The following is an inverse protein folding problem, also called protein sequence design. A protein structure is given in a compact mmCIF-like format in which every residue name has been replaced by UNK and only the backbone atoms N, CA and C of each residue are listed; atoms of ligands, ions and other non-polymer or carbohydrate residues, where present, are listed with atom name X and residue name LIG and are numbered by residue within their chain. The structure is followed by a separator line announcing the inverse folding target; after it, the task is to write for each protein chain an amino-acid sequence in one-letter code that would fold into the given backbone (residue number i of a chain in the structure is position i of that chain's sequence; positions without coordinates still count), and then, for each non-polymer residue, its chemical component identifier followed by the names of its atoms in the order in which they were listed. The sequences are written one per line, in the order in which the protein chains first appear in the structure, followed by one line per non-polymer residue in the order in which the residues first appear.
data_IF_749148893589
#
_entry.id   IF_749148893589
#
_cell.length_a   1.000
_cell.length_b   1.000
_cell.length_c   1.000
_cell.angle_alpha   90.00
_cell.angle_beta   90.00
_cell.angle_gamma   90.00
#
_symmetry.space_group_name_H-M   'P 1'
#
loop_
_entity.id
_entity.type
_entity.pdbx_description
1 polymer ?
#
# COMPACT_ATOMS: atom_id res chain seq x y z
N UNK A 1 -17.83 -25.67 -2.53
CA UNK A 1 -17.75 -24.30 -3.14
C UNK A 1 -16.61 -23.85 -3.20
N UNK A 2 -15.66 -23.90 -3.92
CA UNK A 2 -13.89 -23.40 -4.02
C UNK A 2 -13.50 -21.96 -4.96
N UNK A 3 -12.87 -20.94 -4.58
CA UNK A 3 -12.39 -19.75 -5.29
C UNK A 3 -10.80 -19.63 -4.63
N UNK A 4 -10.23 -19.68 -5.97
CA UNK A 4 -9.09 -18.44 -5.71
C UNK A 4 -8.99 -17.34 -5.91
N UNK A 5 -8.21 -16.06 -5.42
CA UNK A 5 -8.26 -15.09 -5.79
C UNK A 5 -7.27 -14.69 -6.63
N UNK A 6 -6.87 -13.72 -6.71
CA UNK A 6 -5.58 -13.56 -7.92
C UNK A 6 -5.70 -12.21 -7.86
N UNK A 7 -3.89 -11.50 -8.05
CA UNK A 7 -3.77 -9.98 -8.48
C UNK A 7 -4.20 -9.17 -6.92
N UNK A 8 -4.83 -8.11 -7.88
CA UNK A 8 -5.46 -7.36 -7.24
C UNK A 8 -6.58 -7.16 -5.54
N UNK A 9 -7.21 -8.52 -6.30
CA UNK A 9 -8.51 -8.53 -5.33
C UNK A 9 -7.66 -9.69 -4.12
N UNK A 10 -6.49 -10.24 -4.58
CA UNK A 10 -5.95 -11.12 -3.78
C UNK A 10 -5.27 -10.38 -2.37
N UNK A 11 -4.70 -8.56 -3.01
CA UNK A 11 -3.98 -8.27 -2.46
C UNK A 11 -4.92 -7.60 -1.34
N UNK A 12 -5.89 -6.99 -1.93
CA UNK A 12 -7.03 -6.52 -1.27
C UNK A 12 -7.61 -7.13 0.23
N UNK A 13 -7.77 -8.58 0.21
CA UNK A 13 -7.90 -9.46 0.95
C UNK A 13 -6.92 -9.80 2.08
N UNK A 14 -5.68 -9.86 1.52
CA UNK A 14 -4.35 -10.17 2.46
C UNK A 14 -3.90 -8.84 3.10
N UNK A 15 -4.39 -7.64 2.57
CA UNK A 15 -4.01 -6.35 3.50
C UNK A 15 -4.77 -6.22 4.59
N UNK A 16 -6.59 -6.91 4.43
CA UNK A 16 -7.28 -7.18 5.39
C UNK A 16 -7.21 -8.01 7.08
N UNK A 17 -6.41 -9.21 6.70
CA UNK A 17 -6.04 -10.43 7.14
C UNK A 17 -5.29 -10.34 8.57
N UNK A 18 -5.60 -10.19 9.81
CA UNK A 18 -5.08 -10.45 11.05
C UNK A 18 -3.46 -10.99 11.21
N UNK A 19 -3.59 -11.93 10.25
CA UNK A 19 -2.59 -13.19 10.45
C UNK A 19 -2.38 -13.51 9.35
N UNK A 20 -1.48 -14.67 8.68
CA UNK A 20 -1.19 -15.49 7.44
C UNK A 20 -1.24 -16.80 8.43
N UNK A 21 -2.71 -17.61 8.87
CA UNK A 21 -2.11 -18.55 9.35
C UNK A 21 -1.71 -19.94 8.30
N UNK A 22 -0.67 -20.93 8.87
CA UNK A 22 -0.03 -21.50 8.43
C UNK A 22 -1.20 -22.72 7.20
N UNK A 23 -2.23 -22.59 7.20
CA UNK A 23 -3.17 -23.65 6.52
C UNK A 23 -3.11 -23.19 5.31
N UNK A 24 -1.74 -23.86 4.69
CA UNK A 24 -1.60 -23.86 3.24
C UNK A 24 -1.69 -25.26 2.42
N UNK A 25 -3.02 -24.90 1.67
CA UNK A 25 -3.41 -25.67 0.70
C UNK A 25 -2.50 -26.33 -0.28
N UNK A 26 -2.73 -27.97 -0.50
CA UNK A 26 -2.13 -28.54 -1.63
C UNK A 26 -2.37 -27.93 -2.90
N UNK A 27 -1.71 -26.99 -3.34
CA UNK A 27 -2.73 -26.00 -4.22
C UNK A 27 -2.96 -26.33 -5.19
N UNK A 28 -2.98 -27.59 -5.79
CA UNK A 28 -3.09 -28.23 -7.31
C UNK A 28 -4.97 -28.80 -6.71
N UNK A 29 -4.53 -29.40 -5.57
CA UNK A 29 -5.85 -29.82 -5.41
C UNK A 29 -7.19 -28.76 -4.49
N UNK A 30 -6.49 -27.63 -4.27
CA UNK A 30 -7.44 -26.73 -3.91
C UNK A 30 -7.94 -25.90 -5.25
N UNK A 31 -7.32 -25.56 -6.57
CA UNK A 31 -7.60 -24.85 -7.31
C UNK A 31 -8.03 -25.72 -8.25
N UNK A 32 -8.49 -27.38 -8.38
CA UNK A 32 -8.84 -28.35 -9.24
C UNK A 32 -10.71 -28.31 -8.78
N UNK A 33 -10.48 -27.99 -7.68
CA UNK A 33 -11.94 -28.22 -6.89
C UNK A 33 -12.64 -26.33 -7.14
N UNK A 34 -11.80 -25.50 -7.70
CA UNK A 34 -12.03 -24.53 -7.79
C UNK A 34 -13.39 -23.97 -8.98
N UNK A 35 -14.38 -23.17 -8.58
CA UNK A 35 -15.97 -22.99 -9.37
C UNK A 35 -16.21 -21.60 -9.10
N UNK A 36 -15.78 -20.73 -10.46
CA UNK A 36 -16.27 -19.94 -10.10
C UNK A 36 -17.81 -19.46 -10.50
N UNK A 37 -18.79 -19.67 -9.62
CA UNK A 37 -19.86 -19.96 -9.78
C UNK A 37 -20.67 -18.66 -8.93
N UNK A 38 -22.20 -18.27 -9.90
CA UNK A 38 -22.32 -16.67 -9.33
C UNK A 38 -22.72 -17.03 -7.62
N UNK A 39 -22.97 -18.29 -7.60
CA UNK A 39 -23.18 -18.53 -5.65
C UNK A 39 -21.97 -17.99 -4.81
N UNK A 40 -20.42 -17.88 -5.34
CA UNK A 40 -19.04 -18.57 -4.79
C UNK A 40 -18.78 -17.25 -5.17
N UNK A 41 -19.30 -16.21 -6.27
CA UNK A 41 -18.95 -14.68 -6.01
C UNK A 41 -19.70 -14.09 -5.25
N UNK A 42 -20.96 -13.95 -4.92
CA UNK A 42 -21.88 -13.67 -3.95
C UNK A 42 -21.26 -14.05 -2.27
N UNK A 43 -20.84 -15.27 -2.44
CA UNK A 43 -20.10 -15.47 -0.93
C UNK A 43 -19.09 -14.79 -0.67
N UNK A 44 -18.25 -14.65 -1.41
CA UNK A 44 -16.96 -13.32 -1.36
C UNK A 44 -17.45 -12.21 -1.40
N UNK A 45 -18.17 -12.16 -2.16
CA UNK A 45 -18.69 -10.33 -1.97
C UNK A 45 -19.08 -10.12 -0.57
N UNK A 46 -20.07 -11.47 0.11
CA UNK A 46 -20.88 -10.87 1.65
C UNK A 46 -19.74 -11.11 2.41
N UNK A 47 -18.56 -11.85 2.14
CA UNK A 47 -17.61 -11.37 3.47
C UNK A 47 -16.55 -10.55 3.03
N UNK A 48 -16.44 -10.06 1.87
CA UNK A 48 -15.60 -8.81 1.58
C UNK A 48 -16.42 -7.46 1.09
N UNK A 49 -17.12 -7.16 1.25
CA UNK A 49 -18.11 -6.39 0.36
C UNK A 49 -17.08 -4.86 0.02
N UNK A 50 -16.42 -5.02 0.97
CA UNK A 50 -14.97 -3.69 0.19
C UNK A 50 -14.74 -3.83 -1.19
N UNK A 51 -14.67 -5.02 -1.66
CA UNK A 51 -13.33 -5.04 -2.83
C UNK A 51 -14.03 -5.12 -4.12
N UNK A 52 -13.12 -4.00 -4.53
CA UNK A 52 -14.01 -3.79 -6.08
C UNK A 52 -13.98 -4.68 -7.38
N UNK A 53 -14.85 -4.35 -8.25
CA UNK A 53 -15.48 -4.94 -9.49
C UNK A 53 -14.23 -5.24 -10.41
N UNK A 54 -14.08 -5.56 -11.16
CA UNK A 54 -14.41 -7.41 -11.38
C UNK A 54 -13.69 -8.07 -10.10
N UNK A 55 -14.22 -9.21 -10.06
CA UNK A 55 -13.44 -10.36 -8.67
C UNK A 55 -12.51 -10.42 -9.89
N UNK A 56 -10.91 -10.72 -9.30
CA UNK A 56 -10.07 -11.16 -10.47
C UNK A 56 -9.74 -12.97 -9.37
N UNK A 57 -9.61 -13.82 -10.18
CA UNK A 57 -9.90 -15.25 -9.93
C UNK A 57 -8.91 -15.91 -10.33
N UNK A 58 -8.32 -16.77 -10.13
CA UNK A 58 -7.15 -17.68 -10.38
C UNK A 58 -8.38 -19.31 -10.73
N UNK A 59 -7.83 -20.15 -12.10
CA UNK A 59 -8.49 -21.02 -12.48
C UNK A 59 -7.45 -22.19 -13.43
N UNK A 60 -7.53 -23.53 -12.89
CA UNK A 60 -7.00 -24.48 -13.10
C UNK A 60 -6.85 -23.80 -14.89
N UNK A 61 -8.14 -23.95 -15.47
CA UNK A 61 -8.05 -23.79 -17.03
C UNK A 61 -9.17 -22.57 -17.49
N UNK A 62 -8.64 -21.93 -18.83
CA UNK A 62 -9.73 -20.47 -19.00
C UNK A 62 -10.67 -20.86 -19.56
N UNK A 63 -11.63 -21.14 -18.36
CA UNK A 63 -13.73 -21.44 -18.96
C UNK A 63 -14.36 -19.96 -18.35
N UNK A 64 -14.89 -19.45 -19.82
CA UNK A 64 -15.87 -18.84 -19.72
C UNK A 64 -15.93 -17.68 -19.00
N UNK A 65 -15.85 -16.47 -19.55
CA UNK A 65 -15.91 -14.96 -18.92
C UNK A 65 -16.74 -14.67 -18.06
N UNK A 66 -16.93 -14.36 -16.79
CA UNK A 66 -18.10 -14.24 -15.96
C UNK A 66 -18.82 -13.29 -16.04
N UNK A 67 -18.62 -12.60 -17.29
CA UNK A 67 -19.25 -11.32 -17.38
C UNK A 67 -18.69 -10.05 -16.67
N UNK A 68 -19.03 -8.97 -16.20
CA UNK A 68 -18.43 -7.69 -15.91
C UNK A 68 -18.20 -8.03 -14.35
N UNK A 69 -18.40 -9.03 -13.43
CA UNK A 69 -18.52 -9.31 -12.06
C UNK A 69 -17.17 -10.17 -11.80
N UNK A 70 -16.39 -10.69 -12.47
CA UNK A 70 -14.83 -11.54 -12.63
C UNK A 70 -14.27 -11.35 -13.71
N UNK A 71 -12.59 -11.42 -13.00
CA UNK A 71 -12.04 -11.95 -14.18
C UNK A 71 -11.07 -13.08 -14.39
N UNK A 72 -11.13 -14.12 -15.09
CA UNK A 72 -10.33 -15.24 -14.82
C UNK A 72 -9.02 -15.32 -14.99
N UNK A 73 -7.73 -15.63 -14.63
CA UNK A 73 -6.48 -15.75 -14.91
C UNK A 73 -6.51 -17.36 -14.92
N UNK A 74 -5.47 -17.96 -15.69
CA UNK A 74 -5.09 -19.10 -15.94
C UNK A 74 -3.75 -19.40 -15.43
N UNK A 75 -3.68 -20.26 -14.28
CA UNK A 75 -2.78 -21.05 -13.54
C UNK A 75 -1.91 -21.97 -14.69
N UNK A 76 -1.11 -21.54 -15.64
CA UNK A 76 -1.36 -22.51 -16.48
C UNK A 76 0.38 -23.42 -16.58
N UNK A 77 0.90 -23.15 -15.20
CA UNK A 77 2.21 -24.03 -14.85
C UNK A 77 1.53 -24.21 -13.13
N UNK A 78 1.57 -25.29 -12.69
CA UNK A 78 1.69 -26.10 -11.60
C UNK A 78 2.27 -24.72 -10.70
N UNK A 79 1.36 -24.56 -9.78
CA UNK A 79 2.13 -23.73 -8.58
C UNK A 79 2.42 -24.13 -7.62
N UNK A 80 4.04 -23.38 -6.82
CA UNK A 80 5.01 -23.86 -5.77
C UNK A 80 3.39 -24.77 -4.67
N UNK A 81 4.19 -25.38 -3.80
CA UNK A 81 3.59 -26.32 -2.95
C UNK A 81 3.45 -25.03 -1.81
N UNK A 82 2.42 -25.07 -1.40
CA UNK A 82 1.72 -24.33 -0.43
C UNK A 82 2.15 -22.30 -0.82
N UNK A 83 2.11 -22.24 -1.91
CA UNK A 83 1.48 -20.66 -2.15
C UNK A 83 0.44 -20.41 -2.42
N UNK A 84 -0.51 -21.30 -2.47
CA UNK A 84 -2.14 -20.71 -2.07
C UNK A 84 -2.22 -21.05 -0.59
N UNK A 85 -3.44 -20.24 0.52
CA UNK A 85 -3.50 -20.28 1.76
C UNK A 85 -4.84 -20.11 1.83
N UNK A 86 -5.16 -21.73 2.67
CA UNK A 86 -6.65 -21.48 2.55
C UNK A 86 -7.09 -19.86 3.98
N UNK A 87 -8.21 -19.02 3.19
CA UNK A 87 -8.26 -17.55 4.02
C UNK A 87 -9.75 -18.05 4.49
N UNK A 88 -10.71 -18.65 4.58
CA UNK A 88 -11.68 -18.97 4.53
C UNK A 88 -12.29 -20.62 3.81
N UNK A 89 -13.11 -20.66 4.48
CA UNK A 89 -13.98 -22.21 4.01
C UNK A 89 -14.56 -21.79 3.04
N UNK A 90 -13.92 -22.38 1.76
CA UNK A 90 -13.83 -22.38 0.17
C UNK A 90 -13.58 -21.34 -0.44
N UNK A 91 -12.11 -20.23 0.40
CA UNK A 91 -11.80 -19.07 -0.43
C UNK A 91 -10.27 -19.37 -0.41
N UNK A 92 -9.66 -19.33 -1.30
CA UNK A 92 -8.13 -19.35 -0.93
C UNK A 92 -7.55 -17.85 -1.64
N UNK A 93 -6.49 -17.96 -0.84
CA UNK A 93 -5.56 -16.41 -1.57
C UNK A 93 -4.12 -17.03 -1.59
N UNK A 94 -3.33 -16.34 -2.61
CA UNK A 94 -2.07 -16.25 -2.82
C UNK A 94 -0.95 -16.70 -2.25
N UNK A 95 -0.24 -16.81 -1.93
CA UNK A 95 0.86 -16.19 -1.16
C UNK A 95 1.28 -14.95 -0.95
N UNK A 96 1.88 -13.97 -0.32
CA UNK A 96 2.39 -12.94 -0.67
C UNK A 96 2.92 -12.68 -1.53
N UNK A 97 4.31 -13.61 -1.84
CA UNK A 97 4.96 -13.79 -2.98
C UNK A 97 4.42 -14.23 -3.98
N UNK A 98 3.90 -15.37 -4.53
CA UNK A 98 2.78 -15.49 -5.55
C UNK A 98 2.31 -14.19 -5.72
N UNK A 99 1.13 -13.72 -4.91
CA UNK A 99 0.16 -12.42 -5.40
C UNK A 99 1.75 -11.89 -5.79
N UNK A 100 2.33 -10.93 -5.61
CA UNK A 100 3.42 -9.87 -5.56
C UNK A 100 4.00 -10.63 -7.16
N UNK A 101 4.23 -12.03 -7.50
CA UNK A 101 4.49 -12.38 -8.41
C UNK A 101 3.06 -12.13 -10.05
N UNK A 102 1.74 -12.54 -9.36
CA UNK A 102 0.98 -12.15 -10.10
C UNK A 102 0.53 -10.93 -10.21
N UNK A 103 0.59 -9.85 -9.53
CA UNK A 103 0.77 -8.67 -9.83
C UNK A 103 2.02 -7.80 -10.60
N UNK A 104 2.68 -8.54 -10.42
CA UNK A 104 4.08 -7.83 -11.30
C UNK A 104 3.99 -8.00 -12.96
N UNK A 105 3.05 -8.85 -13.15
CA UNK A 105 2.41 -8.81 -15.14
C UNK A 105 1.91 -7.52 -15.00
N UNK A 106 1.18 -7.06 -14.65
CA UNK A 106 0.06 -5.99 -15.14
C UNK A 106 0.78 -4.75 -14.20
N UNK A 107 1.42 -4.83 -13.61
CA UNK A 107 1.65 -3.32 -12.72
C UNK A 107 3.09 -2.97 -13.29
N UNK A 108 3.43 -1.45 -12.70
CA UNK A 108 4.74 -1.14 -13.22
C UNK A 108 5.61 -1.07 -11.87
N UNK A 109 6.85 -1.05 -11.62
CA UNK A 109 7.98 -0.98 -11.08
C UNK A 109 7.72 -0.46 -9.74
N UNK A 110 6.84 1.03 -9.73
CA UNK A 110 6.54 1.86 -9.12
C UNK A 110 5.12 1.13 -8.03
N UNK A 111 4.08 0.89 -8.46
CA UNK A 111 3.24 -0.33 -8.24
C UNK A 111 3.78 -1.75 -7.29
N UNK A 112 4.25 -2.04 -7.72
CA UNK A 112 5.27 -3.61 -7.66
C UNK A 112 5.67 -3.10 -6.23
N UNK A 113 6.49 -2.19 -6.02
CA UNK A 113 7.46 -1.61 -4.62
C UNK A 113 6.48 -0.99 -4.08
N UNK A 114 5.14 -0.44 -4.05
CA UNK A 114 4.52 0.17 -3.42
C UNK A 114 3.63 -1.36 -2.71
N UNK A 115 3.09 -2.24 -3.81
CA UNK A 115 2.51 -3.27 -3.55
C UNK A 115 3.72 -4.32 -2.41
N UNK A 116 4.73 -4.09 -2.60
CA UNK A 116 5.66 -4.62 -1.72
C UNK A 116 5.90 -4.28 -0.19
N UNK A 117 5.72 -2.86 -0.07
CA UNK A 117 5.78 -2.47 0.74
C UNK A 117 4.51 -2.25 1.77
N UNK A 118 3.28 -2.62 1.16
CA UNK A 118 2.24 -2.75 1.73
C UNK A 118 2.30 -3.93 2.48
N UNK A 119 2.81 -5.22 1.96
CA UNK A 119 2.55 -6.70 2.34
C UNK A 119 4.11 -6.93 3.22
N UNK A 120 4.88 -6.04 3.25
CA UNK A 120 6.00 -5.55 4.09
C UNK A 120 5.75 -5.39 5.59
N UNK A 121 4.82 -4.45 4.97
CA UNK A 121 4.35 -3.12 6.52
C UNK A 121 3.65 -4.22 7.53
N UNK A 122 3.70 -3.14 8.92
CA UNK A 122 3.88 -3.92 9.86
C UNK A 122 1.86 -3.46 10.63
N UNK A 123 1.17 -3.68 9.55
CA UNK A 123 -0.21 -2.99 9.80
C UNK A 123 -1.46 -3.89 9.28
N UNK A 124 -2.45 -3.92 9.55
CA UNK A 124 -3.76 -4.31 8.63
C UNK A 124 -4.67 -2.93 7.90
N UNK A 125 -5.87 -3.10 7.16
CA UNK A 125 -6.52 -2.41 7.12
C UNK A 125 -7.92 -2.90 7.78
N UNK A 126 -8.59 -2.05 8.32
CA UNK A 126 -9.25 -2.39 9.45
C UNK A 126 -10.47 -1.25 9.99
N UNK A 127 -11.73 -1.40 8.81
CA UNK A 127 -12.46 -0.36 8.67
C UNK A 127 -13.49 -0.46 9.58
N UNK A 128 -13.41 -1.14 10.85
CA UNK A 128 -13.69 -1.09 12.23
C UNK A 128 -12.90 -0.46 12.81
N UNK A 129 -11.57 -0.15 13.04
CA UNK A 129 -10.95 0.44 13.46
C UNK A 129 -11.06 2.05 13.33
N UNK A 130 -10.67 3.08 14.36
CA UNK A 130 -11.49 4.26 13.85
C UNK A 130 -10.12 5.57 13.27
N UNK A 131 -9.14 4.63 12.99
CA UNK A 131 -7.95 4.83 12.13
C UNK A 131 -8.22 4.17 10.54
N UNK A 132 -8.96 3.06 11.09
CA UNK A 132 -9.10 2.66 9.08
C UNK A 132 -7.46 1.52 9.37
N UNK A 133 -6.85 1.52 10.45
CA UNK A 133 -5.68 0.65 10.43
C UNK A 133 -5.78 -0.33 12.16
N UNK A 134 -4.89 -1.32 12.37
CA UNK A 134 -4.41 -2.11 13.55
C UNK A 134 -3.11 -1.98 13.07
N UNK A 135 -2.38 -2.81 14.26
CA UNK A 135 -0.86 -3.19 13.89
C UNK A 135 -1.11 -4.86 13.85
N UNK A 136 -0.30 -5.06 12.79
CA UNK A 136 -0.35 -6.81 12.31
C UNK A 136 1.34 -6.82 12.49
N UNK A 137 1.85 -7.93 12.53
CA UNK A 137 3.09 -8.42 12.16
C UNK A 137 3.05 -8.12 10.28
N UNK A 138 4.60 -8.07 9.61
CA UNK A 138 4.60 -8.16 8.32
C UNK A 138 4.19 -9.84 7.70
N UNK A 139 3.45 -9.49 6.62
CA UNK A 139 3.40 -10.57 5.60
C UNK A 139 3.87 -11.68 5.11
N UNK A 140 4.70 -10.53 4.96
CA UNK A 140 6.19 -11.02 4.37
C UNK A 140 7.35 -9.83 4.58
N UNK A 141 8.86 -10.33 4.18
CA UNK A 141 9.73 -9.60 4.31
C UNK A 141 10.75 -9.43 2.59
N UNK A 142 11.27 -8.68 2.74
CA UNK A 142 12.26 -9.14 1.19
C UNK A 142 13.16 -9.70 0.88
N UNK A 143 13.19 -10.55 2.51
CA UNK A 143 14.30 -11.62 1.97
C UNK A 143 13.56 -12.92 1.81
N UNK A 144 12.37 -13.09 2.00
CA UNK A 144 11.44 -14.10 1.94
C UNK A 144 11.07 -14.05 0.69
N UNK A 145 10.42 -12.78 -0.49
CA UNK A 145 10.01 -12.44 -1.47
C UNK A 145 11.46 -12.83 -2.41
N UNK A 146 12.59 -12.75 -2.40
CA UNK A 146 13.57 -12.97 -2.62
C UNK A 146 14.15 -14.37 -2.83
N UNK A 147 13.87 -15.24 -1.82
CA UNK A 147 13.85 -16.64 -1.28
C UNK A 147 12.61 -16.99 -2.49
N UNK A 148 11.85 -16.51 -2.66
CA UNK A 148 10.51 -17.50 -3.17
C UNK A 148 10.53 -17.37 -4.98
N UNK A 149 11.34 -16.09 -4.97
CA UNK A 149 11.90 -15.34 -6.54
C UNK A 149 12.73 -16.31 -6.85
N UNK A 150 13.88 -16.85 -6.08
CA UNK A 150 15.08 -17.68 -6.65
C UNK A 150 14.56 -18.72 -6.66
N UNK A 151 13.69 -19.95 -5.80
CA UNK A 151 13.52 -21.30 -6.10
C UNK A 151 12.11 -22.11 -6.80
N UNK A 152 11.62 -19.95 -7.59
CA UNK A 152 10.95 -20.33 -8.73
C UNK A 152 11.08 -20.00 -10.03
N UNK A 153 11.83 -19.85 -10.80
CA UNK A 153 12.60 -18.93 -11.84
C UNK A 153 11.47 -19.21 -12.56
N UNK A 154 10.49 -20.54 -13.04
CA UNK A 154 9.70 -20.38 -13.95
C UNK A 154 8.66 -19.16 -13.84
N UNK A 155 8.11 -19.01 -12.54
CA UNK A 155 6.93 -17.74 -12.54
C UNK A 155 7.26 -16.69 -13.43
N UNK A 156 6.40 -16.30 -14.07
CA UNK A 156 5.98 -14.95 -14.68
C UNK A 156 5.98 -13.86 -13.25
N UNK A 157 6.31 -12.86 -14.03
CA UNK A 157 6.55 -11.67 -12.89
C UNK A 157 7.54 -11.65 -11.94
N UNK A 158 8.26 -12.30 -11.50
CA UNK A 158 9.35 -12.93 -10.84
C UNK A 158 10.55 -11.88 -10.72
N UNK A 159 10.81 -11.85 -12.41
CA UNK A 159 11.91 -11.21 -13.12
C UNK A 159 11.75 -9.52 -12.83
N UNK A 160 10.66 -8.82 -12.51
CA UNK A 160 10.43 -7.59 -12.29
C UNK A 160 10.17 -7.43 -10.74
N UNK A 161 9.52 -8.38 -10.39
CA UNK A 161 9.77 -8.48 -9.28
C UNK A 161 11.15 -8.06 -8.60
N UNK A 162 12.47 -9.23 -8.85
CA UNK A 162 13.70 -9.10 -8.05
C UNK A 162 14.41 -7.63 -8.81
N UNK A 163 13.73 -7.17 -9.31
CA UNK A 163 14.57 -5.89 -9.63
C UNK A 163 13.82 -4.48 -8.78
N UNK A 164 12.88 -5.05 -8.10
CA UNK A 164 12.19 -4.11 -7.32
C UNK A 164 12.08 -4.34 -5.86
N UNK A 165 13.02 -5.30 -5.64
CA UNK A 165 13.20 -5.68 -4.33
C UNK A 165 14.22 -4.76 -3.34
N UNK A 166 15.05 -4.17 -4.30
CA UNK A 166 16.11 -2.80 -3.18
C UNK A 166 15.17 -1.71 -3.35
N UNK A 167 14.17 -1.51 -3.33
CA UNK A 167 13.24 -0.23 -3.39
C UNK A 167 11.91 -0.70 -2.46
N UNK A 168 11.28 -2.10 -2.00
CA UNK A 168 10.38 -2.09 -1.23
C UNK A 168 10.79 -1.67 0.78
N UNK A 169 9.80 -1.69 1.02
CA UNK A 169 9.77 -0.54 2.71
C UNK A 169 9.29 -1.57 3.32
N UNK A 170 10.44 -1.58 4.47
CA UNK A 170 9.75 -2.90 5.61
C UNK A 170 9.09 -1.78 6.76
N UNK A 171 8.49 -2.57 7.61
CA UNK A 171 8.20 -2.06 8.65
C UNK A 171 7.46 -0.66 8.81
N UNK A 172 7.02 -0.18 7.40
CA UNK A 172 6.03 0.88 7.49
C UNK A 172 4.57 0.17 8.36
N UNK A 173 4.21 2.09 8.99
CA UNK A 173 3.05 1.07 9.81
C UNK A 173 1.85 1.81 9.51
N UNK A 174 2.01 2.20 8.27
CA UNK A 174 0.96 3.33 7.89
C UNK A 174 1.03 3.20 5.68
N UNK A 175 -0.03 2.65 5.10
CA UNK A 175 0.43 3.05 3.42
C UNK A 175 0.88 4.16 3.04
N UNK A 176 0.75 5.48 3.70
CA UNK A 176 1.48 6.65 3.60
C UNK A 176 2.53 6.60 3.95
N UNK A 177 3.22 6.16 4.63
CA UNK A 177 4.82 5.42 5.18
C UNK A 177 5.30 5.06 3.98
N UNK A 178 4.95 4.17 3.67
CA UNK A 178 5.25 2.93 2.30
C UNK A 178 5.24 4.49 0.94
N UNK A 179 4.84 5.00 1.15
CA UNK A 179 4.56 6.12 0.02
C UNK A 179 5.50 7.38 -0.20
N UNK A 180 5.74 7.66 1.53
CA UNK A 180 6.82 8.93 1.90
C UNK A 180 7.65 8.33 1.57
N UNK A 181 8.34 7.00 2.08
CA UNK A 181 9.51 6.34 1.73
C UNK A 181 9.67 6.83 -0.14
N UNK A 182 9.00 6.12 -0.52
CA UNK A 182 9.02 6.01 -2.00
C UNK A 182 9.47 7.65 -2.63
N UNK A 183 8.72 8.23 -2.20
CA UNK A 183 9.20 9.64 -2.92
C UNK A 183 10.02 10.50 -2.61
N UNK A 184 10.19 10.55 -1.27
CA UNK A 184 11.81 11.01 -0.73
C UNK A 184 12.94 10.42 -1.32
N UNK A 185 12.97 8.46 -1.30
CA UNK A 185 13.91 7.85 -1.18
C UNK A 185 14.36 7.06 -2.69
N UNK A 186 13.16 7.01 -3.40
CA UNK A 186 13.22 6.31 -4.52
C UNK A 186 14.14 6.76 -5.60
N UNK A 187 15.08 6.42 -6.44
CA UNK A 187 15.75 6.61 -6.99
C UNK A 187 15.35 7.65 -8.48
N UNK A 188 15.79 8.66 -8.87
CA UNK A 188 15.44 9.42 -10.07
C UNK A 188 14.90 9.04 -11.24
N UNK A 189 15.53 7.56 -11.74
CA UNK A 189 14.69 6.81 -12.85
C UNK A 189 13.14 6.24 -12.32
N UNK A 190 12.82 6.36 -11.20
CA UNK A 190 12.07 5.72 -10.61
C UNK A 190 10.80 6.81 -10.42
N UNK A 191 11.21 7.89 -10.12
CA UNK A 191 10.50 9.33 -9.53
C UNK A 191 10.46 9.96 -8.41
N UNK A 192 11.12 8.86 -7.56
CA UNK A 192 11.90 9.48 -6.00
C UNK A 192 12.58 10.75 -6.35
N UNK A 193 13.46 11.07 -4.97
CA UNK A 193 14.20 12.46 -5.02
C UNK A 193 15.21 12.06 -4.78
N UNK A 194 15.64 10.98 -4.69
CA UNK A 194 16.80 10.12 -4.43
C UNK A 194 17.66 10.13 -2.79
N UNK A 195 16.80 11.17 -1.93
CA UNK A 195 16.58 10.91 0.00
C UNK A 195 17.25 9.79 0.88
N UNK A 196 18.55 9.19 -0.38
CA UNK A 196 18.73 7.96 0.25
C UNK A 196 19.20 7.48 1.84
N UNK A 197 19.64 6.89 2.60
CA UNK A 197 19.76 6.33 3.95
C UNK A 197 18.28 6.51 4.91
N UNK A 198 17.55 6.81 4.49
CA UNK A 198 16.26 6.71 5.88
C UNK A 198 16.09 4.95 6.30
N UNK A 199 15.62 4.71 7.53
CA UNK A 199 15.38 3.82 8.34
C UNK A 199 14.20 3.79 8.53
N UNK A 200 12.94 3.02 8.43
CA UNK A 200 11.46 3.23 8.67
C UNK A 200 11.33 2.77 10.08
N UNK A 201 10.36 3.42 10.71
CA UNK A 201 9.89 3.00 11.91
C UNK A 201 11.07 2.34 12.91
N UNK A 202 12.53 3.08 13.04
CA UNK A 202 13.57 2.97 13.45
C UNK A 202 13.56 3.58 15.70
N UNK A 203 13.66 2.87 15.53
CA UNK A 203 13.37 3.18 17.23
C UNK A 203 15.28 4.13 18.01
N UNK A 204 14.30 5.27 17.63
CA UNK A 204 15.82 6.15 18.79
C UNK A 204 15.82 5.75 19.97
N UNK A 205 16.87 5.79 20.67
CA UNK A 205 16.98 5.67 22.30
C UNK A 205 17.27 7.07 22.80
N UNK A 206 16.54 7.26 23.67
CA UNK A 206 16.82 8.95 24.15
C UNK A 206 17.56 8.85 25.25
N UNK A 207 18.18 9.96 25.04
CA UNK A 207 18.76 10.74 26.52
C UNK A 207 18.33 11.21 27.97
N UNK A 208 19.11 11.20 28.92
CA UNK A 208 17.84 11.64 30.04
C UNK A 208 16.87 12.52 29.78
N UNK A 209 17.48 13.88 29.21
CA UNK A 209 16.70 15.06 29.06
C UNK A 209 15.08 14.82 28.08
N UNK A 210 15.61 13.69 27.27
CA UNK A 210 14.45 13.36 26.03
C UNK A 210 13.65 12.44 26.98
N UNK A 211 14.17 11.67 27.73
CA UNK A 211 13.60 10.66 28.70
C UNK A 211 12.53 11.23 29.37
N UNK A 212 12.91 12.44 30.45
CA UNK A 212 12.13 13.25 31.14
C UNK A 212 10.96 14.20 30.58
N UNK A 213 10.89 14.65 29.36
CA UNK A 213 10.05 14.87 28.07
C UNK A 213 9.27 14.27 27.81
N UNK A 214 9.78 12.96 27.59
CA UNK A 214 8.80 12.47 26.50
C UNK A 214 8.21 11.40 27.45
N UNK A 215 8.41 10.88 28.55
CA UNK A 215 7.88 9.74 29.41
C UNK A 215 8.31 8.47 29.37
N UNK A 216 9.40 8.35 28.09
CA UNK A 216 10.01 6.97 28.07
C UNK A 216 11.19 6.85 27.39
N UNK A 217 11.44 5.90 26.98
CA UNK A 217 13.06 5.19 27.04
C UNK A 217 13.34 5.37 25.40
N UNK A 218 12.57 5.32 24.74
CA UNK A 218 13.12 5.83 22.86
C UNK A 218 11.58 6.36 21.99
N UNK A 219 11.57 6.78 20.84
CA UNK A 219 10.89 7.33 19.96
C UNK A 219 10.95 6.53 18.47
N UNK A 220 9.76 6.39 18.01
CA UNK A 220 9.96 6.10 17.25
C UNK A 220 8.93 6.54 15.93
N UNK A 221 10.25 7.71 15.02
CA UNK A 221 9.85 8.33 13.87
C UNK A 221 9.64 7.24 12.68
N UNK A 222 8.55 7.48 12.00
CA UNK A 222 8.28 6.85 10.37
C UNK A 222 9.49 6.77 9.76
N UNK A 223 10.02 7.81 9.43
CA UNK A 223 11.83 8.17 8.87
C UNK A 223 12.57 8.67 9.54
N UNK A 224 13.67 7.76 9.66
CA UNK A 224 15.12 8.46 10.31
C UNK A 224 16.30 8.78 8.98
N UNK A 225 16.91 10.12 9.57
CA UNK A 225 18.52 9.76 8.74
C UNK A 225 19.31 9.83 9.47
N UNK A 226 20.03 8.78 9.78
CA UNK A 226 21.13 8.79 11.09
C UNK A 226 22.09 9.98 10.95
N UNK A 227 22.63 9.84 10.00
CA UNK A 227 23.65 10.69 9.50
C UNK A 227 23.53 12.28 9.25
N UNK A 228 22.11 12.51 10.09
CA UNK A 228 21.81 14.46 10.20
C UNK A 228 20.84 14.13 11.46
N UNK A 229 20.80 13.35 12.05
CA UNK A 229 20.05 13.15 13.00
C UNK A 229 18.43 13.66 12.55
N UNK A 230 18.15 13.79 11.62
CA UNK A 230 16.69 13.95 11.05
C UNK A 230 15.45 13.08 11.07
N UNK A 231 14.45 13.79 11.62
CA UNK A 231 13.17 13.02 11.93
C UNK A 231 12.18 13.51 10.62
N UNK A 232 11.55 12.58 10.07
CA UNK A 232 10.40 13.06 9.07
C UNK A 232 9.18 11.86 9.41
N UNK A 233 8.11 12.98 9.79
CA UNK A 233 6.74 12.03 10.73
C UNK A 233 5.56 12.70 9.10
N UNK A 234 4.97 11.60 8.72
CA UNK A 234 3.36 11.84 8.31
C UNK A 234 2.57 11.74 9.59
N UNK A 235 1.88 13.41 8.66
CA UNK A 235 0.48 13.31 10.07
C UNK A 235 -0.55 13.60 9.08
N UNK A 236 -1.32 12.53 9.06
CA UNK A 236 -2.69 12.45 8.96
C UNK A 236 -3.87 12.95 8.84
N UNK A 237 -3.66 13.83 10.08
CA UNK A 237 -4.89 14.31 10.90
C UNK A 237 -4.48 16.14 10.93
N UNK A 238 -3.63 16.87 10.31
CA UNK A 238 -3.65 18.36 10.21
C UNK A 238 -4.73 19.28 10.34
N UNK A 239 -5.78 18.32 10.15
CA UNK A 239 -7.16 19.23 10.05
C UNK A 239 -8.47 19.16 10.66
N UNK A 240 -7.89 17.88 11.88
CA UNK A 240 -9.10 17.31 12.89
C UNK A 240 -7.94 16.68 14.23
N UNK A 241 -7.34 17.23 14.69
CA UNK A 241 -6.26 16.83 15.91
C UNK A 241 -7.36 16.97 17.13
N UNK A 242 -7.33 16.20 17.84
CA UNK A 242 -7.99 16.34 19.29
C UNK A 242 -6.98 17.17 19.96
N UNK A 243 -6.92 17.74 21.31
CA UNK A 243 -6.14 18.48 21.85
C UNK A 243 -4.66 17.31 22.54
N UNK A 244 -5.60 16.19 23.09
CA UNK A 244 -4.57 14.96 23.41
C UNK A 244 -3.52 14.76 22.55
N UNK A 245 -3.76 14.52 21.25
CA UNK A 245 -2.86 13.93 20.19
C UNK A 245 -1.84 14.86 19.48
N UNK A 246 -2.53 16.04 19.48
CA UNK A 246 -1.76 17.38 19.60
C UNK A 246 -0.75 18.08 20.44
N UNK A 247 -0.86 17.26 21.85
CA UNK A 247 -0.23 17.67 23.30
C UNK A 247 1.08 15.91 22.64
N UNK A 248 0.61 15.13 22.72
CA UNK A 248 1.74 14.21 22.53
C UNK A 248 2.20 14.21 21.14
N UNK A 249 2.54 15.07 20.20
CA UNK A 249 2.87 14.95 19.49
C UNK A 249 3.80 16.11 19.38
N UNK A 250 3.34 17.25 19.94
CA UNK A 250 4.44 18.82 20.44
C UNK A 250 5.07 17.86 21.35
N UNK A 251 5.11 17.12 22.30
CA UNK A 251 6.11 16.67 23.37
C UNK A 251 6.87 15.56 23.02
N UNK A 252 6.51 14.63 21.45
CA UNK A 252 7.49 13.92 20.57
C UNK A 252 8.52 14.92 20.19
N UNK A 253 7.80 15.93 19.42
CA UNK A 253 9.02 16.85 19.16
C UNK A 253 9.78 17.76 20.11
N UNK A 254 9.32 17.96 20.78
CA UNK A 254 10.29 19.11 21.98
C UNK A 254 11.14 17.56 22.44
N UNK A 255 10.88 16.32 22.78
CA UNK A 255 11.76 15.25 23.12
C UNK A 255 12.94 15.39 22.12
N UNK A 256 12.48 14.67 20.87
CA UNK A 256 13.93 15.21 19.76
C UNK A 256 14.21 16.20 19.94
N UNK A 257 13.73 17.44 19.47
CA UNK A 257 14.47 18.56 19.59
C UNK A 257 15.48 18.69 20.28
N UNK A 258 15.02 18.54 21.69
CA UNK A 258 16.32 18.40 23.00
C UNK A 258 17.28 17.54 22.78
N UNK A 259 17.36 16.73 22.07
CA UNK A 259 18.53 15.72 21.96
C UNK A 259 18.81 15.99 20.73
N UNK A 260 18.50 16.98 19.56
CA UNK A 260 19.32 17.29 18.53
C UNK A 260 19.17 17.23 17.52
N UNK A 261 17.64 16.36 17.27
CA UNK A 261 17.08 15.87 16.32
C UNK A 261 16.53 17.13 15.36
N UNK A 262 16.65 17.56 14.21
CA UNK A 262 15.38 17.99 13.21
C UNK A 262 14.38 17.25 12.89
N UNK A 263 13.03 17.65 13.26
CA UNK A 263 12.02 17.01 13.22
C UNK A 263 11.33 17.75 12.09
N UNK A 264 10.46 16.81 10.87
CA UNK A 264 10.14 17.59 9.24
C UNK A 264 8.63 16.86 10.00
N UNK A 265 7.42 17.94 10.08
CA UNK A 265 6.25 17.14 9.56
C UNK A 265 5.55 17.10 8.20
N UNK A 266 5.02 16.31 7.58
CA UNK A 266 4.20 15.85 6.45
C UNK A 266 2.97 15.31 6.39
N UNK A 267 2.03 16.53 5.85
CA UNK A 267 1.44 15.87 6.12
C UNK A 267 0.12 15.68 4.93
N UNK A 268 -1.04 14.93 4.60
CA UNK A 268 -1.54 14.53 3.49
C UNK A 268 -1.85 15.20 2.25
N UNK A 269 -1.70 16.62 2.33
CA UNK A 269 -1.96 17.42 1.48
C UNK A 269 -0.75 17.52 0.76
N UNK A 270 0.63 17.72 1.27
CA UNK A 270 1.65 17.84 1.18
C UNK A 270 2.27 16.41 0.45
N UNK A 271 1.86 15.19 1.18
CA UNK A 271 2.28 13.80 0.83
C UNK A 271 1.90 13.55 -0.76
N UNK A 272 0.25 14.01 -0.90
CA UNK A 272 -0.31 13.80 -2.18
C UNK A 272 0.17 14.98 -3.08
N UNK A 273 1.11 15.71 -3.04
CA UNK A 273 1.33 16.94 -3.95
C UNK A 273 2.95 16.74 -4.02
N UNK A 274 2.63 16.73 -5.61
CA UNK A 274 4.59 16.47 -6.00
C UNK A 274 5.26 17.53 -5.82
N UNK A 275 5.28 18.68 -5.83
CA UNK A 275 5.26 19.89 -5.49
C UNK A 275 5.74 20.15 -4.39
N UNK A 276 4.66 20.23 -3.18
CA UNK A 276 5.30 19.72 -1.91
C UNK A 276 6.30 18.93 -1.35
N UNK A 277 6.32 18.26 -1.46
CA UNK A 277 7.34 16.54 -1.65
C UNK A 277 8.37 17.44 -1.82
N UNK A 278 8.82 18.28 -3.57
CA UNK A 278 10.09 18.79 -3.90
C UNK A 278 10.51 19.89 -2.57
N UNK A 279 9.65 20.45 -1.78
CA UNK A 279 10.09 21.29 -0.69
C UNK A 279 10.74 20.57 0.38
N UNK A 280 10.02 19.47 0.63
CA UNK A 280 10.64 18.65 1.80
C UNK A 280 11.63 17.89 1.81
N UNK A 281 11.57 17.14 -0.06
CA UNK A 281 13.38 17.05 -0.14
C UNK A 281 14.51 17.32 -0.27
N UNK A 282 13.94 19.22 -0.98
CA UNK A 282 15.02 19.79 -0.12
C UNK A 282 15.25 19.86 1.03
N UNK A 283 14.70 20.11 1.97
CA UNK A 283 14.97 20.25 3.43
C UNK A 283 15.91 19.04 3.91
N UNK A 284 15.39 17.95 3.32
CA UNK A 284 16.05 16.76 3.74
C UNK A 284 17.29 16.43 3.27
N UNK A 285 17.38 16.90 1.74
CA UNK A 285 19.05 17.46 0.86
C UNK A 285 19.71 18.26 2.04
N UNK A 286 19.10 19.71 2.07
CA UNK A 286 19.78 20.26 3.05
C UNK A 286 20.18 19.79 4.18
N UNK A 287 19.83 19.01 5.37
CA UNK A 287 20.14 18.45 6.15
C UNK A 287 21.13 17.58 6.30
N UNK A 288 21.05 16.55 5.24
CA UNK A 288 22.20 16.07 4.95
C UNK A 288 23.41 16.12 4.22
N UNK A 289 23.37 17.70 3.96
CA UNK A 289 24.18 18.39 3.38
C UNK A 289 24.72 17.71 1.49
N UNK A 290 23.52 17.12 1.05
CA UNK A 290 24.00 16.25 -0.16
C UNK A 290 22.57 17.36 -1.01
N UNK A 291 23.70 17.66 -2.06
CA UNK A 291 22.81 18.31 -3.38
C UNK A 291 21.65 17.45 -3.87
N UNK A 292 20.49 18.56 -3.70
CA UNK A 292 19.58 17.31 -4.97
C UNK A 292 19.86 17.73 -6.02
N UNK A 293 20.69 16.46 -6.73
CA UNK A 293 20.51 16.56 -8.50
C UNK A 293 19.60 15.60 -9.28
N UNK A 294 18.77 16.17 -9.58
CA UNK A 294 17.86 15.44 -11.07
C UNK A 294 19.05 14.67 -11.92
N UNK A 295 19.51 14.00 -11.98
CA UNK A 295 20.25 13.39 -13.34
C UNK A 295 19.66 12.75 -14.40
N UNK A 296 18.29 12.16 -14.23
CA UNK A 296 17.96 11.33 -15.22
C UNK A 296 16.92 11.63 -15.81
N UNK A 297 17.02 11.78 -17.34
CA UNK A 297 16.12 12.09 -18.19
C UNK A 297 14.40 11.68 -18.19
N UNK A 298 14.14 10.64 -17.54
CA UNK A 298 13.50 9.81 -17.27
C UNK A 298 12.38 10.25 -15.99
N UNK A 299 12.94 11.25 -15.26
CA UNK A 299 12.54 11.67 -14.31
C UNK A 299 11.11 12.18 -14.29
N UNK A 300 10.77 13.43 -15.38
CA UNK A 300 9.48 13.84 -15.07
C UNK A 300 8.31 13.18 -15.12
N UNK A 301 8.77 11.46 -16.33
CA UNK A 301 7.94 10.61 -16.34
C UNK A 301 7.10 10.11 -15.55
N UNK A 302 8.49 9.40 -15.10
CA UNK A 302 8.73 8.11 -13.49
C UNK A 302 7.83 9.21 -12.27
N UNK A 303 8.45 10.79 -12.06
CA UNK A 303 8.26 10.94 -11.10
C UNK A 303 6.39 11.37 -11.04
N UNK A 304 5.91 11.61 -12.38
CA UNK A 304 3.75 11.58 -12.79
C UNK A 304 3.34 10.13 -12.42
N UNK A 305 4.48 9.02 -13.01
CA UNK A 305 3.82 7.98 -12.88
C UNK A 305 3.38 7.57 -10.94
N UNK A 306 4.78 8.03 -10.41
CA UNK A 306 4.70 7.61 -9.20
C UNK A 306 3.46 8.87 -8.17
N UNK A 307 3.73 9.92 -8.70
CA UNK A 307 2.31 10.89 -8.00
C UNK A 307 1.05 10.22 -8.36
N UNK A 308 1.28 9.47 -9.49
CA UNK A 308 -0.05 9.02 -9.73
C UNK A 308 -0.62 7.66 -9.06
N UNK A 309 0.08 7.16 -8.03
CA UNK A 309 0.00 5.47 -7.20
C UNK A 309 -0.96 6.32 -6.24
N UNK A 310 -2.55 5.28 -6.27
CA UNK A 310 -3.62 5.12 -5.25
C UNK A 310 -2.80 4.80 -4.07
N UNK A 311 -1.73 5.39 -3.50
CA UNK A 311 -1.21 5.39 -2.00
C UNK A 311 -2.10 5.15 -0.82
N UNK A 312 -3.44 5.56 -1.20
CA UNK A 312 -4.65 5.90 -0.36
C UNK A 312 -5.43 4.68 -0.59
N UNK A 313 -5.26 3.74 -1.04
CA UNK A 313 -5.47 2.01 -1.38
C UNK A 313 -7.13 2.29 -2.00
N UNK A 314 -7.33 3.05 -2.75
CA UNK A 314 -8.93 3.71 -2.85
C UNK A 314 -9.29 2.42 -4.34
N UNK A 315 -8.21 2.14 -4.86
CA UNK A 315 -8.23 1.43 -5.81
C UNK A 315 -8.58 -0.12 -5.08
N UNK A 316 -7.85 -0.43 -4.49
CA UNK A 316 -7.86 -1.87 -3.57
C UNK A 316 -9.48 -1.91 -2.96
N UNK A 317 -9.42 -0.84 -2.49
CA UNK A 317 -11.10 -1.13 -1.57
C UNK A 317 -12.35 -0.18 -2.02
N UNK A 318 -13.29 -0.60 -2.20
CA UNK A 318 -14.86 0.39 -2.41
C UNK A 318 -15.11 0.45 -1.38
N UNK A 319 -15.17 2.27 -1.03
CA UNK A 319 -15.79 3.28 -0.31
C UNK A 319 -17.22 2.85 -0.36
N UNK A 320 -17.61 2.85 0.61
CA UNK A 320 -19.66 2.54 0.87
C UNK A 320 -20.75 3.21 0.31
N UNK A 321 -20.00 4.54 -0.47
CA UNK A 321 -20.97 5.64 -1.01
C UNK A 321 -21.08 5.52 -1.99
N UNK A 322 -20.77 4.94 -3.04
CA UNK A 322 -20.95 4.81 -4.45
C UNK A 322 -22.31 3.70 -4.90
N UNK A 323 -23.18 2.93 -3.89
CA UNK A 323 -24.17 2.71 -4.04
C UNK A 323 -25.71 3.02 -3.93
N UNK A 324 -25.26 4.32 -3.08
CA UNK A 324 -27.24 4.70 -2.49
C UNK A 324 -27.47 6.32 -3.86
N UNK A 325 -26.49 6.04 -4.37
CA UNK A 325 -27.14 7.71 -5.34
C UNK A 325 -27.26 7.26 -6.74
N UNK A 326 -27.39 5.99 -7.22
CA UNK A 326 -27.95 5.99 -8.39
C UNK A 326 -29.07 5.33 -8.24
N UNK A 327 -29.80 4.98 -7.50
CA UNK A 327 -31.30 4.23 -7.31
C UNK A 327 -32.63 4.93 -6.99
N UNK A 328 -32.59 6.50 -6.70
CA UNK A 328 -33.93 6.79 -6.54
C UNK A 328 -33.82 8.62 -7.06
N UNK A 329 -33.39 8.73 -8.48
CA UNK A 329 -33.97 9.99 -9.19
C UNK A 329 -35.12 9.61 -9.98
N UNK A 330 -36.21 10.08 -9.75
CA UNK A 330 -37.44 9.83 -10.39
C UNK A 330 -37.16 10.54 -11.31
N UNK A 331 -37.65 10.65 -12.55
CA UNK A 331 -37.92 11.61 -13.56
C UNK A 331 -37.92 13.00 -13.11
N UNK A 332 -37.64 13.87 -13.53
CA UNK A 332 -38.07 15.23 -13.76
C UNK A 332 -39.07 15.39 -15.04
N UNK A 333 -40.25 16.00 -14.58
CA UNK A 333 -41.40 16.21 -15.32
C UNK A 333 -41.10 17.64 -16.11
N UNK A 334 -41.23 17.66 -17.48
CA UNK A 334 -41.04 18.78 -18.69
C UNK A 334 -41.87 20.13 -17.50
N UNK A 335 -40.65 21.13 -17.47
CA UNK A 335 -41.23 22.57 -17.28
C UNK A 335 -40.56 23.55 -18.20
N UNK A 336 -41.14 25.01 -19.28
CA UNK A 336 -40.79 25.38 -19.75
C UNK A 336 -39.58 26.70 -19.29
N UNK A 337 -38.64 27.22 -20.39
CA UNK A 337 -38.44 28.57 -20.33
C UNK A 337 -38.23 29.32 -19.16
N UNK A 338 -37.03 30.25 -19.86
CA UNK A 338 -36.70 30.60 -20.27
C UNK A 338 -34.65 31.17 -20.80
N UNK A 339 -34.02 31.00 -21.11
CA UNK A 339 -32.31 31.03 -21.91
C UNK A 339 -32.09 32.85 -21.10
N UNK A 340 -31.31 33.18 -20.72
CA UNK A 340 -30.15 34.53 -20.87
C UNK A 340 -29.03 34.70 -21.43
N UNK A 341 -28.41 35.60 -22.34
CA UNK A 341 -27.79 36.17 -23.42
C UNK A 341 -26.48 35.49 -23.29
N UNK A 342 -25.72 35.58 -24.58
CA UNK A 342 -24.14 35.64 -24.41
C UNK A 342 -24.21 37.07 -24.07
N UNK A 343 -22.67 37.55 -23.20
CA UNK A 343 -22.08 37.74 -23.80
C UNK A 343 -20.35 38.42 -23.31
N UNK A 344 -19.47 37.95 -23.77
CA UNK A 344 -17.56 37.99 -23.98
C UNK A 344 -16.97 37.20 -22.82
#
# INVERSE_FOLDING_TARGET
MRLALYGKTALSVLMTLPSIDRDRAVAQEALDGCQPTAQALRYVRRRYPQLPDPLHLLAPRWERALGAAATLHSARAPLPAGSLLKIHSGIYAPSPELCLAQLARESTDQELILYGGLLCGSFAIDPICATGLRERAPLTDVATIARFARLHPGIKGLKALRRCLPHMTELAASPPEVFLRMALCLPHRLGGFGCEGALVNHAIPLGKRGQNLAGRSSLVPDLYWPGCRLDVEYDADSIHLTSHQAMLDATKRLALEAEGYRVITVTSLQLGSSRHMANVAREVSRCAKRPMRIRSKRFPKSHRSLFALDWSLRTLFETPDQHESGRDAGKPGKSTAPRPDREY
#
